data_IF_590236752830
#
_entry.id   IF_590236752830
#
_cell.length_a   1.000
_cell.length_b   1.000
_cell.length_c   1.000
_cell.angle_alpha   90.00
_cell.angle_beta   90.00
_cell.angle_gamma   90.00
#
_symmetry.space_group_name_H-M   'P 1'
#
loop_
_entity.id
_entity.type
_entity.pdbx_description
1 polymer ?
#
# COMPACT_ATOMS: atom_id res chain seq x y z
N UNK A 1 -2.69 -10.47 -15.83
CA UNK A 1 -2.64 -9.55 -15.50
C UNK A 1 -0.75 -9.32 -15.52
N UNK A 2 0.19 -8.69 -15.54
CA UNK A 2 1.84 -8.04 -15.57
C UNK A 2 1.44 -8.06 -13.72
N UNK A 3 2.96 -9.36 -13.68
CA UNK A 3 3.35 -9.62 -12.38
C UNK A 3 4.62 -8.78 -12.23
N UNK A 4 4.97 -8.45 -10.92
CA UNK A 4 6.52 -8.00 -10.64
C UNK A 4 7.11 -8.91 -10.10
N UNK A 5 8.34 -9.17 -10.48
CA UNK A 5 9.52 -10.19 -10.75
C UNK A 5 10.21 -9.63 -8.71
N UNK A 6 10.21 -8.28 -9.12
CA UNK A 6 11.32 -7.37 -7.66
C UNK A 6 10.56 -6.36 -7.53
N UNK A 7 10.57 -5.85 -6.28
CA UNK A 7 10.14 -4.29 -5.16
C UNK A 7 11.06 -3.87 -4.93
N UNK A 8 11.57 -2.37 -5.40
CA UNK A 8 12.75 -1.77 -4.59
C UNK A 8 12.73 -1.98 -3.38
N UNK A 9 13.39 -2.24 -2.41
CA UNK A 9 13.77 -3.30 -0.95
C UNK A 9 14.46 -2.28 -0.48
N UNK A 10 15.43 -1.46 -1.12
CA UNK A 10 16.25 -0.84 -0.63
C UNK A 10 16.28 0.77 -0.78
N UNK A 11 17.23 1.24 0.26
CA UNK A 11 16.87 2.90 0.32
C UNK A 11 17.22 3.79 -0.93
N UNK A 12 17.53 3.33 -1.65
CA UNK A 12 18.97 4.07 -2.40
C UNK A 12 18.00 3.57 -3.63
N UNK A 13 17.26 2.23 -3.90
CA UNK A 13 16.33 2.43 -5.01
C UNK A 13 15.10 2.89 -5.28
N UNK A 14 14.92 3.02 -3.79
CA UNK A 14 13.40 4.01 -3.12
C UNK A 14 13.89 5.58 -3.65
N UNK A 15 14.87 5.81 -3.29
CA UNK A 15 15.02 7.07 -2.94
C UNK A 15 15.31 7.69 -4.53
N UNK A 16 16.12 6.59 -5.41
CA UNK A 16 16.04 6.61 -6.78
C UNK A 16 14.74 6.92 -7.82
N UNK A 17 13.79 6.02 -7.49
CA UNK A 17 12.32 6.13 -7.80
C UNK A 17 11.69 7.56 -7.44
N UNK A 18 11.78 8.17 -6.44
CA UNK A 18 11.06 9.13 -5.82
C UNK A 18 12.06 10.45 -6.43
N UNK A 19 13.62 10.57 -7.01
CA UNK A 19 14.22 11.66 -7.40
C UNK A 19 13.40 11.14 -8.99
N UNK A 20 13.07 10.29 -9.59
CA UNK A 20 12.29 10.20 -10.99
C UNK A 20 10.91 10.52 -10.85
N UNK A 21 10.35 10.61 -10.05
CA UNK A 21 9.34 11.28 -9.64
C UNK A 21 8.91 12.54 -9.96
N UNK A 22 10.34 12.99 -9.17
CA UNK A 22 10.33 14.54 -8.30
C UNK A 22 10.72 15.18 -10.42
N UNK A 23 11.39 14.94 -11.03
CA UNK A 23 12.05 15.46 -12.43
C UNK A 23 10.72 15.60 -13.13
N UNK A 24 9.55 14.70 -13.16
CA UNK A 24 8.75 14.41 -14.13
C UNK A 24 7.80 15.42 -13.26
N UNK A 25 7.57 15.84 -12.25
CA UNK A 25 6.91 16.82 -11.20
C UNK A 25 7.41 18.32 -11.61
N UNK A 26 8.75 18.15 -12.14
CA UNK A 26 9.50 19.80 -12.19
C UNK A 26 9.21 19.74 -13.84
N UNK A 27 9.09 18.95 -14.54
CA UNK A 27 8.64 19.04 -16.01
C UNK A 27 7.07 19.36 -16.02
N UNK A 28 6.31 19.05 -14.82
CA UNK A 28 4.87 19.43 -15.18
C UNK A 28 4.43 21.38 -14.51
N UNK A 29 5.34 21.43 -13.97
CA UNK A 29 5.95 23.11 -13.68
C UNK A 29 6.38 23.61 -14.92
N UNK A 30 7.48 23.05 -15.51
CA UNK A 30 7.67 23.92 -16.69
C UNK A 30 6.48 23.88 -17.80
N UNK A 31 5.63 23.19 -17.47
CA UNK A 31 4.39 22.86 -18.56
C UNK A 31 3.43 23.97 -18.08
N UNK A 32 3.28 24.26 -16.63
CA UNK A 32 2.25 24.92 -15.97
C UNK A 32 2.63 26.38 -16.57
N UNK A 33 3.38 26.61 -16.43
CA UNK A 33 4.48 28.13 -16.91
C UNK A 33 3.97 28.48 -18.51
N UNK A 34 3.83 27.52 -19.04
CA UNK A 34 3.43 27.66 -20.66
C UNK A 34 2.19 27.76 -20.83
N UNK A 35 1.57 27.07 -20.22
CA UNK A 35 0.22 27.06 -20.31
C UNK A 35 -0.68 28.45 -19.77
N UNK A 36 -0.23 28.68 -18.16
CA UNK A 36 -0.62 30.56 -17.83
C UNK A 36 -0.02 31.56 -19.17
N UNK A 37 0.39 31.44 -20.15
CA UNK A 37 0.29 32.17 -21.41
C UNK A 37 -0.86 32.03 -22.43
N UNK A 38 -1.23 30.73 -22.65
CA UNK A 38 -2.46 30.35 -23.39
C UNK A 38 -3.95 30.15 -22.82
N UNK A 39 -4.33 29.74 -21.61
CA UNK A 39 -4.91 29.28 -20.53
C UNK A 39 -5.38 30.28 -19.42
N UNK A 40 -6.79 29.98 -18.55
CA UNK A 40 -6.80 30.86 -17.44
C UNK A 40 -6.33 29.84 -16.30
N UNK A 41 -5.65 30.85 -15.71
CA UNK A 41 -4.71 30.39 -13.91
C UNK A 41 -5.55 29.10 -13.59
N UNK A 42 -6.66 29.22 -13.54
CA UNK A 42 -7.28 27.78 -13.25
C UNK A 42 -7.30 26.83 -13.79
N UNK A 43 -7.57 26.93 -14.99
CA UNK A 43 -7.52 25.90 -15.93
C UNK A 43 -5.52 24.97 -15.58
N UNK A 44 -4.86 26.50 -16.02
CA UNK A 44 -3.22 25.83 -15.85
C UNK A 44 -2.94 25.00 -14.46
N UNK A 45 -3.87 25.46 -13.42
CA UNK A 45 -3.40 24.74 -12.04
C UNK A 45 -3.97 23.27 -11.97
N UNK A 46 -5.25 23.59 -12.87
CA UNK A 46 -5.96 22.22 -12.79
C UNK A 46 -5.29 21.01 -13.52
N UNK A 47 -4.84 21.51 -14.52
CA UNK A 47 -4.03 20.44 -15.45
C UNK A 47 -2.42 20.29 -14.85
N UNK A 48 -1.99 20.76 -14.03
CA UNK A 48 -0.75 20.69 -12.89
C UNK A 48 -1.34 20.12 -11.83
N UNK A 49 -1.64 20.02 -11.41
CA UNK A 49 -2.46 19.05 -10.33
C UNK A 49 -2.86 17.87 -10.96
N UNK A 50 -3.68 17.40 -12.52
CA UNK A 50 -3.76 16.24 -12.94
C UNK A 50 -2.37 15.30 -13.26
N UNK A 51 -1.65 16.22 -13.86
CA UNK A 51 -0.39 15.80 -14.73
C UNK A 51 0.55 15.29 -13.15
N UNK A 52 0.75 16.33 -11.83
CA UNK A 52 1.79 15.83 -10.86
C UNK A 52 0.88 14.23 -10.22
N UNK A 53 -0.04 14.67 -10.04
CA UNK A 53 -1.16 13.40 -9.13
C UNK A 53 -0.79 12.38 -9.84
N UNK A 54 -1.08 12.07 -10.97
CA UNK A 54 -0.49 11.15 -11.85
C UNK A 54 0.90 10.42 -12.52
N UNK A 55 1.60 11.31 -11.86
CA UNK A 55 2.92 10.87 -11.97
C UNK A 55 3.34 10.66 -11.17
N UNK A 56 2.92 11.62 -9.52
CA UNK A 56 3.09 10.96 -8.41
C UNK A 56 2.76 9.70 -7.93
N UNK A 57 1.56 9.45 -8.55
CA UNK A 57 0.91 7.75 -7.98
C UNK A 57 1.27 6.89 -8.40
N UNK A 58 1.96 7.18 -9.83
CA UNK A 58 3.06 5.75 -10.83
C UNK A 58 4.34 5.65 -10.34
N UNK A 59 4.99 6.69 -9.91
CA UNK A 59 5.62 6.38 -8.79
C UNK A 59 6.02 5.70 -7.71
N UNK A 60 4.84 5.72 -6.77
CA UNK A 60 4.59 5.20 -5.51
C UNK A 60 3.57 4.04 -5.60
N UNK A 61 3.08 3.84 -6.94
CA UNK A 61 2.78 2.48 -6.77
C UNK A 61 3.88 1.38 -7.84
N UNK A 62 4.99 1.91 -8.27
CA UNK A 62 6.23 0.97 -8.39
C UNK A 62 7.00 1.17 -7.50
N UNK A 63 6.85 1.53 -6.27
CA UNK A 63 7.55 1.20 -4.88
C UNK A 63 6.32 0.57 -4.08
N UNK A 64 4.96 0.80 -4.31
CA UNK A 64 4.42 -0.48 -3.16
C UNK A 64 4.67 -0.22 -1.80
N UNK A 65 3.69 -0.90 -1.00
CA UNK A 65 4.37 -1.03 -0.11
C UNK A 65 3.82 0.77 1.13
N UNK A 66 4.40 1.05 2.06
CA UNK A 66 4.66 1.71 2.91
C UNK A 66 3.98 3.56 2.14
N UNK A 67 4.76 3.46 0.81
CA UNK A 67 5.02 5.08 0.25
C UNK A 67 3.01 5.03 -0.67
N UNK A 68 2.69 3.99 -1.69
CA UNK A 68 1.75 3.49 -1.70
C UNK A 68 0.32 3.95 -1.08
N UNK A 69 0.55 3.22 0.50
CA UNK A 69 0.04 3.17 1.48
C UNK A 69 -0.21 4.38 2.14
N UNK A 70 0.59 5.13 2.23
CA UNK A 70 0.59 6.86 2.80
C UNK A 70 -0.23 7.91 1.45
N UNK A 71 -0.23 7.19 0.02
CA UNK A 71 -0.72 8.38 -0.62
C UNK A 71 -2.44 7.95 -0.37
N UNK A 72 -2.70 6.42 -0.40
CA UNK A 72 -4.17 6.01 0.03
C UNK A 72 -4.50 7.01 1.37
N UNK A 73 -3.85 6.86 2.26
CA UNK A 73 -4.12 7.28 3.75
C UNK A 73 -4.77 9.29 3.76
N UNK A 74 -3.57 9.73 3.23
CA UNK A 74 -3.76 10.94 2.46
C UNK A 74 -5.22 11.64 1.64
N UNK A 75 -5.57 10.45 1.12
CA UNK A 75 -6.71 10.65 -0.38
C UNK A 75 -7.75 10.56 0.29
N UNK A 76 -7.93 10.12 1.77
CA UNK A 76 -9.17 9.91 2.55
C UNK A 76 -9.79 11.05 3.26
N UNK A 77 -8.36 11.75 3.24
CA UNK A 77 -8.87 13.33 4.00
C UNK A 77 -8.88 14.43 2.75
N UNK A 78 -9.85 15.06 2.21
CA UNK A 78 -10.77 15.18 1.48
C UNK A 78 -10.00 17.16 1.40
N UNK A 79 -9.81 17.77 2.61
CA UNK A 79 -9.63 18.89 2.91
C UNK A 79 -7.90 18.84 3.32
N UNK A 80 -6.83 17.97 2.58
CA UNK A 80 -5.49 17.98 2.99
C UNK A 80 -5.21 18.05 1.20
N UNK A 81 -5.97 17.50 0.14
CA UNK A 81 -5.74 17.17 -0.69
C UNK A 81 -6.28 17.93 -1.78
N UNK A 82 -5.93 18.29 -2.83
CA UNK A 82 -6.35 19.03 -4.40
C UNK A 82 -7.16 17.88 -5.06
N UNK A 83 -8.77 17.73 -5.28
CA UNK A 83 -9.43 16.72 -6.00
C UNK A 83 -8.77 15.63 -6.76
N UNK A 84 -7.77 16.20 -7.82
CA UNK A 84 -7.11 15.78 -8.73
C UNK A 84 -6.70 14.40 -7.79
N UNK A 85 -5.74 14.76 -6.54
CA UNK A 85 -4.69 14.15 -5.81
C UNK A 85 -5.99 13.06 -5.33
N UNK A 86 -6.66 13.42 -4.37
CA UNK A 86 -7.49 12.50 -3.64
C UNK A 86 -8.39 11.37 -4.67
N UNK A 87 -9.10 11.61 -6.47
CA UNK A 87 -9.39 11.23 -6.89
C UNK A 87 -7.99 9.76 -7.60
N UNK A 88 -6.98 10.35 -7.94
CA UNK A 88 -5.60 9.64 -8.39
C UNK A 88 -5.55 8.66 -7.15
N UNK A 89 -5.04 8.91 -6.39
CA UNK A 89 -4.31 8.05 -5.02
C UNK A 89 -5.27 6.99 -4.16
N UNK A 90 -7.26 7.17 -4.52
CA UNK A 90 -7.60 6.76 -4.05
C UNK A 90 -7.77 5.15 -4.70
N UNK A 91 -7.29 5.00 -5.82
CA UNK A 91 -6.89 3.73 -6.86
C UNK A 91 -5.72 2.62 -6.32
N UNK A 92 -5.22 3.60 -5.21
CA UNK A 92 -4.42 2.62 -4.26
C UNK A 92 -5.04 1.49 -4.05
N UNK A 93 -6.35 1.55 -4.08
CA UNK A 93 -6.95 0.51 -3.18
C UNK A 93 -7.28 -1.12 -3.78
N UNK A 94 -7.28 -0.90 -5.67
CA UNK A 94 -7.73 -1.45 -6.51
C UNK A 94 -6.84 -1.79 -7.62
N UNK A 95 -5.84 -1.00 -7.53
CA UNK A 95 -4.90 -1.49 -8.96
C UNK A 95 -3.57 -1.61 -8.85
N UNK A 96 -2.73 -2.51 -7.78
CA UNK A 96 -1.44 -2.88 -7.71
C UNK A 96 -1.56 -3.83 -8.33
N UNK A 97 -0.32 -4.19 -9.21
CA UNK A 97 0.14 -5.49 -9.69
C UNK A 97 0.86 -6.57 -8.81
N UNK A 98 0.21 -7.75 -8.56
CA UNK A 98 0.42 -8.45 -7.99
C UNK A 98 2.24 -9.03 -8.07
N UNK A 99 2.82 -9.83 -7.15
CA UNK A 99 3.75 -10.55 -7.29
C UNK A 99 3.63 -11.61 -7.92
N UNK A 100 4.98 -12.08 -8.53
CA UNK A 100 4.90 -13.06 -9.08
C UNK A 100 5.25 -14.32 -8.45
N UNK A 101 4.64 -15.48 -8.79
CA UNK A 101 4.95 -16.95 -8.35
C UNK A 101 6.24 -17.51 -7.34
N UNK A 102 7.30 -16.54 -8.03
CA UNK A 102 8.76 -17.17 -7.67
C UNK A 102 8.57 -16.21 -6.30
N UNK A 103 8.44 -14.61 -5.92
CA UNK A 103 8.00 -13.74 -4.88
C UNK A 103 8.05 -14.44 -3.91
N UNK A 104 6.16 -14.70 -4.07
CA UNK A 104 5.40 -15.65 -3.35
C UNK A 104 6.26 -17.10 -2.68
N UNK A 105 5.97 -18.00 -3.42
CA UNK A 105 6.91 -19.15 -3.18
C UNK A 105 8.31 -19.30 -1.79
N UNK A 106 9.22 -17.26 -2.35
CA UNK A 106 10.36 -17.06 -1.33
C UNK A 106 9.56 -17.04 0.14
N UNK A 107 8.49 -15.84 -0.02
CA UNK A 107 7.73 -15.50 1.24
C UNK A 107 7.77 -16.69 2.22
N UNK A 108 6.62 -17.78 1.80
CA UNK A 108 6.37 -18.92 2.06
C UNK A 108 7.72 -19.67 2.57
N UNK A 109 8.94 -19.84 2.28
CA UNK A 109 10.21 -20.17 2.63
C UNK A 109 10.66 -20.02 3.20
N UNK A 110 10.69 -18.43 3.66
CA UNK A 110 11.32 -17.62 4.64
C UNK A 110 10.67 -17.29 5.91
N UNK A 111 9.19 -17.54 6.10
CA UNK A 111 8.38 -17.86 7.32
C UNK A 111 8.38 -18.91 8.04
N UNK A 112 7.91 -19.76 6.92
CA UNK A 112 7.35 -21.24 7.14
C UNK A 112 8.59 -22.67 7.25
N UNK A 113 9.93 -21.91 5.96
CA UNK A 113 10.16 -22.62 6.25
C UNK A 113 10.41 -23.91 4.46
N UNK A 114 8.76 -24.15 3.79
CA UNK A 114 7.91 -24.61 3.34
C UNK A 114 7.17 -23.98 1.98
N UNK A 115 7.53 -25.01 0.96
CA UNK A 115 6.44 -24.23 -0.37
C UNK A 115 4.67 -24.05 0.27
N UNK A 116 4.34 -23.17 -0.50
CA UNK A 116 2.68 -23.37 0.03
C UNK A 116 1.62 -24.62 -0.46
N UNK A 117 2.74 -25.18 -1.31
CA UNK A 117 1.84 -26.46 -1.54
C UNK A 117 2.51 -27.49 -0.67
N UNK A 118 3.52 -27.45 0.42
CA UNK A 118 3.83 -28.24 1.58
C UNK A 118 2.86 -28.23 2.56
N UNK A 119 2.13 -26.97 2.88
CA UNK A 119 1.33 -26.29 3.91
C UNK A 119 -0.21 -26.41 3.78
N UNK A 120 -0.77 -26.38 2.00
CA UNK A 120 -2.13 -26.46 1.75
C UNK A 120 -2.48 -27.22 1.16
N UNK A 121 -3.46 -28.30 0.90
CA UNK A 121 -3.94 -29.36 -0.26
C UNK A 121 -4.05 -28.30 -1.50
N UNK A 122 -4.39 -27.32 -1.68
CA UNK A 122 -4.78 -26.55 -2.57
C UNK A 122 -3.91 -24.83 -2.95
N UNK A 123 -3.36 -24.35 -3.42
CA UNK A 123 -2.61 -22.93 -3.47
C UNK A 123 -2.60 -22.55 -5.13
N UNK A 124 -3.95 -21.71 -5.25
CA UNK A 124 -3.68 -20.68 -6.16
C UNK A 124 -2.20 -19.51 -6.11
N UNK A 125 -1.73 -19.82 -7.07
CA UNK A 125 -0.10 -19.15 -7.13
C UNK A 125 -0.91 -17.29 -7.93
N UNK A 126 -1.75 -17.19 -8.77
CA UNK A 126 -2.31 -15.93 -8.86
C UNK A 126 -2.73 -15.64 -8.25
N UNK A 127 -2.28 -14.44 -7.43
CA UNK A 127 -3.56 -13.58 -6.48
C UNK A 127 -4.79 -13.47 -6.69
N UNK A 128 -5.40 -13.23 -6.33
CA UNK A 128 -7.30 -13.05 -6.31
C UNK A 128 -7.56 -11.71 -6.50
N UNK A 129 -6.54 -10.82 -5.54
CA UNK A 129 -6.42 -9.75 -5.08
C UNK A 129 -5.02 -8.93 -4.88
N UNK A 130 -4.69 -7.84 -5.04
CA UNK A 130 -3.32 -7.17 -4.76
C UNK A 130 -3.83 -5.69 -3.92
N UNK A 131 -3.44 -5.02 -2.63
CA UNK A 131 -3.59 -4.22 -2.13
C UNK A 131 -2.17 -3.04 -2.38
N UNK A 132 -2.36 -2.24 -1.36
CA UNK A 132 -0.88 -1.07 -1.11
C UNK A 132 0.22 -1.76 -0.67
N UNK A 133 -0.22 -2.90 0.36
CA UNK A 133 0.81 -3.70 1.03
C UNK A 133 0.75 -5.38 0.97
N UNK A 134 0.11 -6.05 0.83
CA UNK A 134 -0.10 -7.00 0.52
C UNK A 134 -1.13 -7.49 -0.72
N UNK A 135 -1.06 -8.59 -0.69
CA UNK A 135 -1.98 -9.61 -1.86
C UNK A 135 -2.57 -10.74 -1.50
N UNK A 136 -3.34 -11.51 -1.71
CA UNK A 136 -4.53 -12.19 -1.66
C UNK A 136 -4.17 -13.51 -2.34
N UNK A 137 -4.33 -14.69 -1.82
CA UNK A 137 -4.62 -15.72 -2.54
C UNK A 137 -5.47 -16.85 -2.10
N UNK A 138 -6.09 -17.72 -3.11
CA UNK A 138 -7.33 -18.80 -2.55
C UNK A 138 -6.14 -19.95 -2.56
N UNK A 139 -6.98 -20.57 -1.42
CA UNK A 139 -6.01 -21.95 -1.24
C UNK A 139 -7.20 -22.83 -0.55
N UNK A 140 -6.89 -24.06 -0.41
CA UNK A 140 -7.43 -24.95 0.41
C UNK A 140 -6.79 -26.09 1.69
N UNK A 141 -7.10 -25.99 2.39
CA UNK A 141 -7.00 -27.48 3.54
C UNK A 141 -7.98 -27.94 4.43
N UNK A 142 -7.64 -29.00 4.31
CA UNK A 142 -8.94 -30.18 5.28
C UNK A 142 -10.23 -29.85 4.54
N UNK A 143 -10.27 -30.02 3.81
CA UNK A 143 -11.78 -29.49 3.15
C UNK A 143 -12.19 -28.06 3.13
N UNK A 144 -11.74 -27.34 3.52
CA UNK A 144 -11.51 -25.75 3.89
C UNK A 144 -11.18 -24.96 2.54
N UNK A 145 -12.12 -23.76 1.87
CA UNK A 145 -11.69 -22.69 1.19
C UNK A 145 -11.05 -21.62 1.88
N UNK A 146 -10.01 -21.22 1.43
CA UNK A 146 -9.68 -20.30 2.38
C UNK A 146 -8.35 -19.12 1.56
N UNK A 147 -8.66 -18.01 2.13
CA UNK A 147 -7.88 -16.44 1.51
C UNK A 147 -6.38 -16.66 2.54
N UNK A 148 -5.78 -16.58 1.58
CA UNK A 148 -4.30 -16.05 2.15
C UNK A 148 -3.79 -15.16 1.67
N UNK A 149 -3.54 -14.08 2.58
CA UNK A 149 -3.22 -12.50 2.93
C UNK A 149 -1.27 -13.03 3.01
N UNK A 150 -0.68 -12.71 1.59
CA UNK A 150 0.95 -12.17 1.84
C UNK A 150 1.02 -10.67 1.55
N UNK A 151 2.18 -10.71 2.69
CA UNK A 151 2.59 -9.41 2.75
C UNK A 151 3.65 -8.80 1.37
N UNK A 152 3.87 -7.49 1.11
CA UNK A 152 5.10 -7.66 0.04
C UNK A 152 6.29 -7.38 1.36
N UNK A 153 7.29 -8.07 0.32
CA UNK A 153 8.68 -7.96 0.97
C UNK A 153 9.47 -6.45 1.80
N UNK A 154 9.80 -6.14 2.72
CA UNK A 154 10.46 -5.11 2.90
C UNK A 154 9.30 -3.75 3.25
N UNK A 155 7.92 -4.09 3.11
CA UNK A 155 7.32 -3.14 3.56
C UNK A 155 7.42 -2.52 5.02
N UNK A 156 7.56 -3.17 5.33
CA UNK A 156 7.75 -3.16 7.33
C UNK A 156 9.16 -1.83 7.18
N UNK A 157 10.29 -2.34 6.80
CA UNK A 157 11.76 -1.79 6.75
C UNK A 157 11.51 -0.69 6.34
N UNK A 158 10.50 -0.31 5.69
CA UNK A 158 10.93 0.65 4.77
C UNK A 158 9.58 1.68 5.00
N UNK A 159 8.73 2.06 6.41
CA UNK A 159 8.11 2.78 6.41
C UNK A 159 8.47 4.46 6.94
N UNK A 160 9.48 4.02 7.63
CA UNK A 160 10.24 5.15 8.49
C UNK A 160 11.06 6.17 7.25
N UNK A 161 11.74 5.55 6.41
CA UNK A 161 12.75 6.16 5.22
C UNK A 161 12.05 6.21 4.73
N UNK A 162 10.30 5.37 3.65
CA UNK A 162 9.80 6.22 2.95
C UNK A 162 8.93 7.85 3.74
N UNK A 163 8.32 7.46 4.77
CA UNK A 163 8.01 8.81 5.02
C UNK A 163 8.53 10.07 5.55
N UNK A 164 10.18 9.66 5.61
CA UNK A 164 10.85 10.60 6.38
C UNK A 164 10.97 11.53 4.59
N UNK A 165 10.97 10.75 3.39
CA UNK A 165 11.36 10.76 2.06
C UNK A 165 9.97 12.05 1.55
N UNK A 166 8.73 11.47 1.91
CA UNK A 166 7.48 12.02 1.38
C UNK A 166 7.15 13.21 1.80
N UNK A 167 7.11 13.41 3.53
CA UNK A 167 6.98 13.99 4.22
C UNK A 167 7.00 15.74 3.87
N UNK A 168 8.69 15.71 3.77
CA UNK A 168 8.94 17.28 3.18
C UNK A 168 7.98 17.40 1.51
N UNK A 169 8.38 16.55 0.87
CA UNK A 169 7.12 16.89 -0.21
C UNK A 169 5.94 17.25 -0.02
N UNK A 170 4.97 16.42 0.65
CA UNK A 170 3.95 16.43 0.69
C UNK A 170 3.42 17.57 1.53
N UNK A 171 4.24 18.25 2.64
CA UNK A 171 4.71 19.32 2.87
C UNK A 171 4.38 20.69 2.22
N UNK A 172 5.67 20.40 1.53
CA UNK A 172 5.62 21.84 0.34
C UNK A 172 4.41 21.59 -0.81
N UNK A 173 4.18 20.36 -1.06
CA UNK A 173 3.07 20.55 -2.20
C UNK A 173 1.60 21.03 -1.95
N UNK A 174 1.21 20.16 -0.48
CA UNK A 174 0.08 20.73 0.29
C UNK A 174 -0.19 21.84 0.95
N UNK A 175 1.32 22.39 1.06
CA UNK A 175 1.04 23.87 2.27
C UNK A 175 0.63 23.15 3.40
N UNK A 176 0.87 22.03 3.83
CA UNK A 176 0.44 21.53 5.34
C UNK A 176 1.03 22.40 6.34
N UNK A 177 0.51 23.67 7.22
CA UNK A 177 1.00 24.10 8.13
C UNK A 177 1.23 23.30 9.72
N UNK A 178 2.30 24.08 10.18
CA UNK A 178 1.86 23.92 11.69
C UNK A 178 2.34 22.65 12.57
N UNK A 179 2.51 22.64 13.56
CA UNK A 179 3.55 21.63 14.86
C UNK A 179 2.21 20.18 14.74
N UNK A 180 0.87 20.28 13.63
CA UNK A 180 0.25 19.54 13.87
C UNK A 180 0.54 18.34 12.57
N UNK A 181 1.34 18.94 11.20
CA UNK A 181 1.75 17.55 10.43
C UNK A 181 2.75 16.93 10.86
N UNK A 182 3.77 16.91 12.08
CA UNK A 182 4.71 16.58 12.74
C UNK A 182 3.94 15.49 13.59
N UNK A 183 2.76 15.70 14.01
CA UNK A 183 1.73 14.49 14.80
C UNK A 183 0.99 13.95 13.77
N UNK A 184 0.26 14.40 12.96
CA UNK A 184 0.12 13.72 11.63
C UNK A 184 0.96 12.37 11.15
N UNK A 185 1.97 13.00 10.78
CA UNK A 185 2.81 11.59 10.25
C UNK A 185 3.09 10.63 10.84
N UNK A 186 3.53 11.42 12.17
CA UNK A 186 3.69 10.19 13.62
C UNK A 186 2.42 9.14 13.33
N UNK A 187 0.89 9.62 13.14
CA UNK A 187 -0.34 9.01 13.51
C UNK A 187 -0.12 7.89 12.62
N UNK A 188 0.38 8.46 11.09
CA UNK A 188 0.33 7.56 9.79
C UNK A 188 1.54 6.78 10.44
N UNK A 189 2.69 6.86 10.24
CA UNK A 189 3.91 5.98 10.91
C UNK A 189 3.69 4.96 11.71
N UNK A 190 2.57 5.21 12.82
CA UNK A 190 2.00 4.24 13.90
C UNK A 190 1.24 3.62 12.95
N UNK A 191 0.15 4.16 12.35
CA UNK A 191 -0.64 3.40 11.86
C UNK A 191 -0.05 1.89 10.52
N UNK A 192 1.02 2.61 9.76
CA UNK A 192 1.88 1.71 9.13
C UNK A 192 2.91 0.60 9.60
N UNK A 193 3.29 0.83 10.75
CA UNK A 193 3.82 0.09 11.38
C UNK A 193 2.56 -1.29 11.95
N UNK A 194 1.44 -0.63 12.82
CA UNK A 194 0.45 -1.77 13.22
C UNK A 194 0.04 -2.37 12.03
N UNK A 195 -0.28 -1.84 10.95
CA UNK A 195 -0.51 -2.88 9.88
C UNK A 195 0.12 -3.56 9.04
N UNK A 196 1.35 -3.69 9.32
CA UNK A 196 2.49 -4.71 8.99
C UNK A 196 2.58 -5.53 9.58
N UNK A 197 1.92 -5.71 10.89
CA UNK A 197 2.46 -6.46 12.18
C UNK A 197 1.17 -7.83 12.12
N UNK A 198 1.28 -8.94 11.22
CA UNK A 198 0.20 -9.40 10.91
C UNK A 198 -0.14 -10.58 12.44
N UNK A 199 0.73 -10.94 13.03
CA UNK A 199 0.36 -11.50 14.31
C UNK A 199 -0.75 -10.80 14.94
N UNK A 200 -0.63 -9.49 15.06
CA UNK A 200 -1.49 -8.97 15.70
C UNK A 200 -3.00 -8.59 15.45
N UNK A 201 -2.40 -8.39 14.19
CA UNK A 201 -3.83 -8.41 13.48
C UNK A 201 -4.80 -9.49 13.33
N UNK A 202 -4.21 -10.59 13.39
CA UNK A 202 -4.66 -12.11 13.48
C UNK A 202 -5.23 -12.22 14.99
N UNK A 203 -4.58 -11.70 16.01
CA UNK A 203 -5.17 -11.65 17.42
C UNK A 203 -6.46 -10.90 17.83
N UNK A 204 -5.75 -9.43 17.28
CA UNK A 204 -6.98 -8.47 17.49
C UNK A 204 -8.26 -9.01 16.51
N UNK A 205 -8.17 -9.80 15.51
CA UNK A 205 -9.28 -9.92 15.05
C UNK A 205 -10.19 -11.53 15.15
N UNK A 206 -9.66 -12.32 15.89
CA UNK A 206 -10.02 -12.93 16.77
C UNK A 206 -10.88 -12.40 18.41
N UNK A 207 -9.84 -11.73 18.68
CA UNK A 207 -10.51 -10.94 19.99
C UNK A 207 -11.73 -10.15 19.61
N UNK A 208 -12.05 -9.37 18.76
CA UNK A 208 -13.27 -8.89 17.86
C UNK A 208 -14.43 -9.56 17.78
N UNK A 209 -13.90 -11.01 17.36
CA UNK A 209 -14.82 -11.78 16.54
C UNK A 209 -15.63 -12.56 18.24
N UNK A 210 -15.10 -12.58 19.36
CA UNK A 210 -15.08 -13.26 20.37
C UNK A 210 -16.21 -12.40 20.71
N UNK A 211 -15.65 -10.81 21.60
CA UNK A 211 -16.36 -9.68 21.88
C UNK A 211 -17.55 -9.75 21.02
N UNK A 212 -17.71 -9.92 19.51
CA UNK A 212 -18.64 -8.95 19.05
C UNK A 212 -19.98 -10.87 18.86
N UNK A 213 -19.71 -12.26 19.41
CA UNK A 213 -20.31 -13.23 18.75
C UNK A 213 -21.88 -13.12 19.38
N UNK A 214 -22.49 -12.15 20.11
CA UNK A 214 -23.59 -12.15 20.22
C UNK A 214 -24.43 -10.72 19.11
N UNK A 215 -23.52 -10.41 18.84
CA UNK A 215 -24.32 -9.22 17.47
C UNK A 215 -25.08 -10.03 16.29
N UNK A 216 -26.16 -9.94 16.16
CA UNK A 216 -27.11 -10.69 15.29
C UNK A 216 -26.48 -9.99 13.84
N UNK A 217 -26.52 -11.47 13.01
CA UNK A 217 -26.52 -10.94 11.55
C UNK A 217 -24.57 -10.59 10.93
N UNK A 218 -23.96 -10.65 12.12
CA UNK A 218 -22.51 -10.08 12.21
C UNK A 218 -21.63 -11.47 12.39
N UNK A 219 -20.76 -11.62 10.54
CA UNK A 219 -19.92 -12.59 10.60
C UNK A 219 -18.63 -11.80 10.80
N UNK A 220 -17.54 -12.63 11.07
CA UNK A 220 -16.14 -12.62 10.95
C UNK A 220 -15.45 -14.16 10.20
N UNK A 221 -14.11 -13.93 9.53
CA UNK A 221 -13.52 -14.85 8.68
C UNK A 221 -12.97 -15.48 10.02
N UNK A 222 -13.07 -16.51 10.02
CA UNK A 222 -11.99 -17.59 11.07
C UNK A 222 -10.91 -17.64 10.49
N UNK A 223 -10.03 -17.41 11.72
CA UNK A 223 -8.34 -17.01 11.52
C UNK A 223 -7.66 -18.45 12.16
N UNK A 224 -6.37 -18.56 11.13
CA UNK A 224 -5.89 -19.63 11.23
C UNK A 224 -4.42 -19.54 11.79
N UNK A 225 -4.13 -19.34 13.33
CA UNK A 225 -2.78 -18.93 13.83
C UNK A 225 -1.88 -20.37 13.07
N UNK A 226 -1.93 -21.35 13.20
CA UNK A 226 -1.15 -22.58 12.95
C UNK A 226 -1.15 -22.91 11.00
N UNK A 227 -0.99 -21.33 10.27
CA UNK A 227 -1.36 -21.71 8.89
C UNK A 227 -1.02 -19.55 8.41
N UNK A 228 -0.34 -19.00 9.62
CA UNK A 228 -0.22 -17.72 9.89
C UNK A 228 0.98 -17.52 10.49
N UNK A 229 1.55 -16.02 9.91
CA UNK A 229 3.15 -15.88 10.44
C UNK A 229 3.15 -14.73 10.66
N UNK A 230 4.22 -13.82 10.75
CA UNK A 230 4.46 -12.06 10.59
C UNK A 230 4.15 -11.47 9.24
N UNK A 231 4.34 -12.67 7.90
CA UNK A 231 3.82 -11.73 6.88
C UNK A 231 3.05 -12.59 6.23
N UNK A 232 2.00 -13.15 6.69
CA UNK A 232 1.07 -14.27 5.94
C UNK A 232 -0.17 -14.20 6.95
N UNK A 233 -0.79 -14.00 6.63
CA UNK A 233 -2.93 -14.39 7.45
C UNK A 233 -3.65 -15.41 6.59
N UNK A 234 -3.90 -16.72 7.51
CA UNK A 234 -4.70 -17.61 6.09
C UNK A 234 -6.31 -17.30 7.07
N UNK A 235 -6.87 -17.29 6.71
CA UNK A 235 -8.39 -17.31 7.33
C UNK A 235 -9.33 -17.75 6.63
N UNK A 236 -10.70 -18.15 6.16
CA UNK A 236 -11.85 -18.43 5.57
C UNK A 236 -12.33 -16.97 4.97
#
# INVERSE_FOLDING_TARGET
MKTIDSIPTSKIQRASKLIQTGAKVGVNYIKYYGDKITKTEEEAKENLNINNASDIYDGLKQMKGSALKVAQMLSMDKSILPRAYVEKFSLAQFSVPPLSPPLVNKTFKNYFGKQPNEIFDTFNATSINAASIGQVHQASKDGKNLAVKIQYPGVAESISSDLAMVKPIAIKMFNIKGKDSDKYFKEVEDKLIEETNYINEVKQSMEMAEACQNIPNLVFPKYYPDWSSEKIITMD
#
